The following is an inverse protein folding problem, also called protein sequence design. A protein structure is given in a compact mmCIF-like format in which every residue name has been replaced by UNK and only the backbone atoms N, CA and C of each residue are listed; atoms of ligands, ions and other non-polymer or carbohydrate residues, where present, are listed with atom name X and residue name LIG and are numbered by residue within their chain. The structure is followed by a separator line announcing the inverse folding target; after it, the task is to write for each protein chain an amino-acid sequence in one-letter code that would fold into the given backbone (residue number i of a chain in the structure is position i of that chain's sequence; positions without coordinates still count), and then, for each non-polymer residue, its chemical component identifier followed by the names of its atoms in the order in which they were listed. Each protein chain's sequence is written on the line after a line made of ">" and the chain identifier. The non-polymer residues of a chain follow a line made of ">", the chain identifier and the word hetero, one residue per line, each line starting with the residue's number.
data_IF_812541857174
#
_entry.id   IF_812541857174
#
_cell.length_a   1.000
_cell.length_b   1.000
_cell.length_c   1.000
_cell.angle_alpha   90.00
_cell.angle_beta   90.00
_cell.angle_gamma   90.00
#
_symmetry.space_group_name_H-M   'P 1'
#
loop_
_entity.id
_entity.type
_entity.pdbx_description
1 polymer ?
#
# COMPACT_ATOMS: atom_id res chain seq x y z
N UNK A 1 11.10 -6.84 -5.44
CA UNK A 1 10.52 -6.45 -6.41
C UNK A 1 10.19 -5.04 -6.89
N UNK A 2 11.63 -4.57 -7.45
CA UNK A 2 11.22 -2.75 -7.60
C UNK A 2 11.86 -2.51 -9.22
N UNK A 3 12.55 -3.43 -9.70
CA UNK A 3 12.75 -3.34 -11.33
C UNK A 3 11.82 -2.94 -12.33
N UNK A 4 10.29 -3.22 -12.04
CA UNK A 4 9.01 -2.95 -13.16
C UNK A 4 8.96 -1.24 -13.68
N UNK A 5 9.81 -0.65 -12.55
CA UNK A 5 8.72 1.14 -12.43
C UNK A 5 8.95 1.54 -13.85
N UNK A 6 10.67 1.13 -14.75
CA UNK A 6 10.82 2.58 -15.37
C UNK A 6 10.39 1.66 -16.45
N UNK A 7 9.85 0.59 -16.81
CA UNK A 7 9.42 -0.14 -17.92
C UNK A 7 8.23 0.37 -18.00
N UNK A 8 7.55 0.70 -17.32
CA UNK A 8 6.14 1.28 -17.33
C UNK A 8 5.75 2.39 -17.33
N UNK A 9 6.33 3.64 -16.93
CA UNK A 9 6.69 4.81 -17.52
C UNK A 9 7.36 4.99 -18.80
N UNK A 10 8.18 4.28 -19.15
CA UNK A 10 8.44 4.54 -20.84
C UNK A 10 7.35 3.47 -21.81
N UNK A 11 6.74 2.99 -20.57
CA UNK A 11 5.70 2.46 -21.99
C UNK A 11 4.32 3.01 -22.01
N UNK A 12 3.57 3.82 -20.61
CA UNK A 12 2.49 4.57 -20.84
C UNK A 12 3.21 5.86 -21.82
N UNK A 13 4.54 6.35 -21.80
CA UNK A 13 4.55 7.78 -22.68
C UNK A 13 4.78 7.09 -23.96
N UNK A 14 4.72 5.64 -24.37
CA UNK A 14 4.83 5.57 -25.74
C UNK A 14 3.59 5.46 -26.40
N UNK A 15 2.34 5.06 -25.25
CA UNK A 15 0.85 4.40 -25.86
C UNK A 15 0.67 6.00 -25.88
N UNK A 16 0.71 6.77 -24.80
CA UNK A 16 0.53 8.30 -25.03
C UNK A 16 0.95 9.04 -26.37
N UNK A 17 1.94 8.60 -26.85
CA UNK A 17 2.16 9.16 -28.06
C UNK A 17 1.37 8.57 -29.44
N UNK A 18 0.55 7.26 -29.37
CA UNK A 18 0.42 6.41 -30.15
C UNK A 18 -1.34 6.28 -30.45
N UNK A 19 -2.05 6.66 -29.57
CA UNK A 19 -3.16 6.56 -29.26
C UNK A 19 -4.16 7.08 -29.65
N UNK A 20 -4.35 7.40 -30.69
CA UNK A 20 -5.46 7.92 -31.60
C UNK A 20 -7.02 7.36 -31.06
N UNK A 21 -7.95 7.10 -30.24
CA UNK A 21 -8.68 6.76 -29.80
C UNK A 21 -9.51 6.35 -28.65
N UNK A 22 -10.68 6.26 -28.07
CA UNK A 22 -11.19 5.78 -27.15
C UNK A 22 -11.33 5.24 -26.31
N UNK A 23 -11.05 3.78 -26.71
CA UNK A 23 -10.82 2.41 -26.48
C UNK A 23 -9.41 2.29 -25.62
N UNK A 24 -8.54 3.00 -25.84
CA UNK A 24 -6.93 3.37 -25.29
C UNK A 24 -6.92 4.28 -23.92
N UNK A 25 -8.06 4.86 -23.51
CA UNK A 25 -8.49 5.99 -22.29
C UNK A 25 -9.12 4.65 -21.52
N UNK A 26 -9.87 3.68 -21.69
CA UNK A 26 -10.77 3.01 -20.66
C UNK A 26 -9.73 1.80 -20.28
N UNK A 27 -8.80 1.10 -20.70
CA UNK A 27 -7.95 0.27 -20.78
C UNK A 27 -6.79 0.76 -19.82
N UNK A 28 -6.10 1.80 -20.06
CA UNK A 28 -5.86 3.06 -18.96
C UNK A 28 -6.14 2.79 -17.58
N UNK A 29 -7.33 3.37 -17.45
CA UNK A 29 -8.55 3.67 -16.52
C UNK A 29 -8.32 2.77 -15.62
N UNK A 30 -8.76 1.39 -16.23
CA UNK A 30 -9.53 -0.01 -15.72
C UNK A 30 -8.05 -0.32 -15.08
N UNK A 31 -6.77 -0.58 -15.76
CA UNK A 31 -5.41 -0.77 -15.15
C UNK A 31 -4.86 0.42 -14.07
N UNK A 32 -5.18 1.74 -13.85
CA UNK A 32 -5.39 2.58 -13.02
C UNK A 32 -6.17 2.01 -11.77
N UNK A 33 -7.53 1.96 -12.16
CA UNK A 33 -8.38 1.61 -10.94
C UNK A 33 -7.24 -0.40 -10.15
N UNK A 34 -7.17 -0.76 -10.96
CA UNK A 34 -6.94 -2.18 -10.37
C UNK A 34 -5.85 -2.07 -9.32
N UNK A 35 -4.55 -0.88 -9.97
CA UNK A 35 -3.47 -0.74 -8.92
C UNK A 35 -3.80 0.00 -8.01
N UNK A 36 -4.74 0.62 -7.48
CA UNK A 36 -5.65 1.40 -6.72
C UNK A 36 -6.19 -0.18 -5.60
N UNK A 37 -7.09 -0.21 -6.18
CA UNK A 37 -7.65 -1.43 -5.59
C UNK A 37 -6.86 -2.59 -5.06
N UNK A 38 -5.96 -3.06 -5.68
CA UNK A 38 -4.40 -3.64 -5.08
C UNK A 38 -4.06 -3.41 -3.90
N UNK A 39 -3.64 -1.64 -3.72
CA UNK A 39 -3.28 -1.51 -2.92
C UNK A 39 -4.33 -0.85 -1.57
N UNK A 40 -5.45 -0.55 -1.72
CA UNK A 40 -6.28 -0.72 -0.56
C UNK A 40 -6.57 -2.37 -0.19
N UNK A 41 -6.78 -3.07 -0.92
CA UNK A 41 -6.74 -4.38 -0.26
C UNK A 41 -5.35 -5.19 0.34
N UNK A 42 -3.96 -4.12 -0.05
CA UNK A 42 -3.31 -4.85 1.04
C UNK A 42 -3.41 -3.99 2.42
N UNK A 43 -3.57 -2.83 2.81
CA UNK A 43 -3.87 -2.01 3.31
C UNK A 43 -4.59 -2.32 4.54
N UNK A 44 -5.84 -2.79 3.71
CA UNK A 44 -6.96 -3.73 5.04
C UNK A 44 -6.60 -4.85 5.14
N UNK A 45 -5.84 -5.21 4.93
CA UNK A 45 -4.87 -7.27 5.41
C UNK A 45 -4.09 -6.67 6.57
N UNK A 46 -3.16 -5.55 6.13
CA UNK A 46 -2.46 -5.23 6.92
C UNK A 46 -2.75 -4.64 8.44
N UNK A 47 -4.42 -4.07 8.06
CA UNK A 47 -4.81 -3.49 9.07
C UNK A 47 -5.05 -4.07 10.26
N UNK A 48 -6.22 -5.52 9.14
CA UNK A 48 -6.22 -6.45 9.89
C UNK A 48 -5.15 -7.59 10.83
N UNK A 49 -4.34 -7.28 10.34
CA UNK A 49 -3.08 -8.56 11.09
C UNK A 49 -2.55 -7.49 12.03
N UNK A 50 -2.72 -6.41 11.88
CA UNK A 50 -1.79 -5.27 13.20
C UNK A 50 -2.81 -5.46 14.09
N UNK A 51 -4.40 -5.13 14.03
CA UNK A 51 -5.07 -5.27 14.94
C UNK A 51 -5.07 -6.91 15.72
N UNK A 52 -5.18 -7.67 14.99
CA UNK A 52 -5.19 -8.87 15.79
C UNK A 52 -3.90 -9.33 16.21
N UNK A 53 -2.80 -8.63 15.53
CA UNK A 53 -1.84 -8.53 16.80
C UNK A 53 -1.92 -7.97 18.20
N UNK A 54 -2.34 -6.56 17.94
CA UNK A 54 -2.22 -5.78 19.09
C UNK A 54 -3.46 -6.40 20.05
N UNK A 55 -4.73 -6.71 19.93
CA UNK A 55 -5.46 -7.74 20.54
C UNK A 55 -5.25 -8.53 21.35
N UNK A 56 -3.98 -9.58 20.89
CA UNK A 56 -3.14 -10.50 21.29
C UNK A 56 -2.30 -9.95 22.40
N UNK A 57 -1.65 -9.32 21.89
CA UNK A 57 -0.58 -8.48 22.66
C UNK A 57 -0.99 -7.99 24.12
N UNK A 58 -2.79 -7.37 24.10
CA UNK A 58 -3.03 -6.61 24.97
C UNK A 58 -3.65 -7.95 25.88
N UNK A 59 -4.19 -9.27 25.49
CA UNK A 59 -4.64 -10.48 26.18
C UNK A 59 -3.36 -11.18 26.77
N UNK A 60 -2.37 -11.30 26.16
CA UNK A 60 -1.33 -11.66 26.77
C UNK A 60 -0.45 -10.87 28.12
N UNK A 61 -0.65 -9.70 27.51
CA UNK A 61 -0.28 -9.17 28.59
C UNK A 61 -1.19 -8.64 29.81
N UNK A 62 -2.10 -8.63 29.47
CA UNK A 62 -3.60 -9.02 30.84
C UNK A 62 -3.13 -10.57 31.44
N UNK A 63 -2.98 -11.36 30.92
CA UNK A 63 -2.48 -12.65 31.05
C UNK A 63 -1.06 -12.91 32.40
N UNK A 64 -0.15 -12.12 31.47
CA UNK A 64 0.72 -11.67 32.83
C UNK A 64 1.00 -10.92 33.76
N UNK A 65 0.13 -9.68 33.68
CA UNK A 65 0.06 -9.41 34.70
C UNK A 65 -0.84 -9.96 36.04
N UNK A 66 -2.00 -10.97 35.58
CA UNK A 66 -2.64 -12.09 36.24
C UNK A 66 -1.67 -12.87 36.62
N UNK A 67 -1.01 -13.68 35.91
CA UNK A 67 -0.09 -14.41 36.34
C UNK A 67 0.90 -14.45 35.76
N UNK A 68 2.04 -13.82 36.62
CA UNK A 68 3.24 -13.83 35.98
C UNK A 68 4.52 -14.72 35.86
N UNK A 69 4.58 -14.78 34.69
CA UNK A 69 5.73 -15.68 34.56
C UNK A 69 6.64 -15.48 33.48
N UNK A 70 7.86 -15.48 33.40
CA UNK A 70 9.08 -15.19 32.70
C UNK A 70 8.92 -15.93 31.55
N UNK A 71 7.83 -17.08 31.12
CA UNK A 71 7.39 -17.36 29.74
C UNK A 71 6.15 -16.44 28.92
N UNK A 72 5.87 -15.72 29.78
CA UNK A 72 4.23 -14.81 29.34
C UNK A 72 5.36 -13.31 29.42
N UNK A 73 5.89 -13.20 29.65
CA UNK A 73 6.91 -11.71 29.63
C UNK A 73 7.82 -11.97 28.28
N UNK A 74 8.28 -13.12 27.92
CA UNK A 74 9.04 -13.33 26.89
C UNK A 74 8.08 -13.34 25.56
N UNK A 75 7.12 -13.92 25.57
CA UNK A 75 5.98 -13.90 24.98
C UNK A 75 5.24 -12.90 24.31
N UNK A 76 5.05 -12.13 25.66
CA UNK A 76 5.08 -10.27 25.11
C UNK A 76 6.17 -9.89 24.42
N UNK A 77 7.27 -9.95 24.75
CA UNK A 77 8.03 -9.54 23.91
C UNK A 77 8.40 -9.46 22.85
N UNK A 78 8.03 -10.82 22.48
CA UNK A 78 7.66 -11.17 20.70
C UNK A 78 6.77 -10.60 20.10
N UNK A 79 5.37 -11.06 20.30
CA UNK A 79 4.28 -10.22 20.35
C UNK A 79 4.78 -9.28 19.76
N UNK A 80 5.29 -8.10 20.48
CA UNK A 80 5.39 -6.65 20.36
C UNK A 80 6.84 -6.37 19.72
N UNK A 81 7.76 -6.69 19.88
CA UNK A 81 8.63 -6.83 18.42
C UNK A 81 8.07 -7.21 16.73
N UNK A 82 7.08 -8.26 16.81
CA UNK A 82 6.19 -8.52 15.74
C UNK A 82 5.08 -7.57 14.57
N UNK A 83 4.68 -7.06 16.17
CA UNK A 83 3.67 -5.96 16.56
C UNK A 83 4.33 -4.40 15.43
N UNK A 84 5.73 -4.26 15.94
CA UNK A 84 6.69 -3.28 15.51
C UNK A 84 7.11 -3.08 14.41
N UNK A 85 7.33 -4.78 14.09
CA UNK A 85 7.86 -4.63 12.31
C UNK A 85 6.69 -4.49 11.19
N UNK A 86 5.59 -5.42 11.61
CA UNK A 86 4.48 -5.01 11.22
C UNK A 86 4.02 -3.35 10.62
N UNK A 87 4.17 -2.70 12.02
CA UNK A 87 3.86 -1.30 11.93
C UNK A 87 5.28 -0.55 11.06
N UNK A 88 6.49 -0.58 10.77
CA UNK A 88 7.11 -0.29 9.89
C UNK A 88 6.78 -0.84 8.36
N UNK A 89 6.13 -2.12 8.22
CA UNK A 89 5.79 -2.37 6.91
C UNK A 89 4.40 -1.62 6.44
N UNK A 90 3.71 -1.15 7.06
CA UNK A 90 2.97 -0.53 7.11
C UNK A 90 3.32 1.10 6.21
N UNK A 91 4.19 1.71 6.83
CA UNK A 91 4.76 2.91 6.56
C UNK A 91 5.02 2.61 5.11
N UNK A 92 6.11 1.44 4.87
CA UNK A 92 6.58 1.27 3.40
C UNK A 92 5.48 1.25 2.62
N UNK A 93 3.90 0.57 2.57
CA UNK A 93 2.97 0.69 2.04
C UNK A 93 2.23 1.97 1.93
N UNK A 94 1.98 2.78 2.63
CA UNK A 94 1.55 4.38 2.51
C UNK A 94 2.61 4.95 1.88
N UNK A 95 3.42 4.74 1.59
CA UNK A 95 4.53 5.85 0.85
C UNK A 95 4.49 5.29 -0.54
N UNK A 96 4.07 3.69 -0.90
CA UNK A 96 3.82 3.44 -2.49
C UNK A 96 2.77 3.94 -3.04
N UNK A 97 1.55 4.46 -1.83
CA UNK A 97 0.11 4.83 -2.37
C UNK A 97 0.03 6.09 -2.49
N UNK A 98 1.32 6.80 -1.73
CA UNK A 98 1.41 8.14 -2.02
C UNK A 98 1.86 8.62 -3.31
N UNK A 99 2.77 8.06 -3.64
CA UNK A 99 3.94 8.13 -5.21
C UNK A 99 2.62 7.83 -5.89
N UNK A 100 1.78 6.79 -5.90
CA UNK A 100 1.06 6.13 -7.30
C UNK A 100 -0.14 7.55 -7.26
N UNK A 101 -0.58 8.19 -6.46
CA UNK A 101 -1.44 9.13 -6.31
C UNK A 101 -0.89 10.22 -7.01
N UNK A 102 0.16 10.86 -6.66
CA UNK A 102 1.41 12.43 -7.37
C UNK A 102 1.57 11.84 -8.58
N UNK A 103 1.91 10.75 -9.49
CA UNK A 103 2.26 10.38 -10.40
C UNK A 103 0.22 10.47 -11.39
N UNK A 104 -0.81 9.93 -10.70
CA UNK A 104 -2.40 10.51 -10.93
C UNK A 104 -2.41 11.57 -11.47
N UNK A 105 -1.91 12.41 -10.20
CA UNK A 105 -1.87 13.72 -10.62
C UNK A 105 -1.59 14.75 -11.60
N UNK A 106 -0.03 14.34 -12.02
CA UNK A 106 0.98 14.77 -12.55
C UNK A 106 0.23 13.92 -14.12
N UNK A 107 -0.56 13.45 -14.41
CA UNK A 107 -1.37 12.38 -15.61
C UNK A 107 -2.58 13.94 -15.91
N UNK A 108 -3.15 13.97 -14.78
CA UNK A 108 -4.36 14.83 -14.71
C UNK A 108 -3.96 16.29 -15.48
N UNK A 109 -3.41 17.24 -14.59
CA UNK A 109 -2.58 18.07 -15.11
C UNK A 109 -2.40 18.49 -16.35
N UNK A 110 -1.36 17.48 -16.78
CA UNK A 110 -0.72 17.73 -18.40
C UNK A 110 -1.90 17.71 -19.86
N UNK A 111 -3.15 16.75 -18.68
CA UNK A 111 -3.95 16.16 -19.70
C UNK A 111 -4.83 17.60 -20.06
N UNK A 112 -5.28 18.34 -19.03
CA UNK A 112 -5.84 19.27 -18.96
C UNK A 112 -5.17 20.55 -19.38
N UNK A 113 -3.77 20.29 -19.23
CA UNK A 113 -3.39 21.85 -19.77
C UNK A 113 -3.07 21.70 -21.09
N UNK A 114 -3.09 20.60 -22.12
CA UNK A 114 -3.88 20.59 -22.94
C UNK A 114 -5.08 20.39 -23.90
N UNK A 115 -6.19 20.71 -22.70
CA UNK A 115 -7.14 21.01 -23.46
C UNK A 115 -7.75 22.90 -23.38
N UNK A 116 -7.09 22.86 -22.85
CA UNK A 116 -7.13 24.56 -22.66
C UNK A 116 -6.10 25.86 -23.57
N UNK A 117 -5.62 24.91 -24.54
CA UNK A 117 -4.88 25.19 -25.69
C UNK A 117 -5.28 25.25 -27.01
#
# INVERSE_FOLDING_TARGET
>A
MVGNFHTHEAFIKRELKRAHGDAGWRDLSDYHHTQIHNFQHERLVHLLVTLTYALANLITLALTLAFPSIGAVILDVILLVMFAFYVWHYFALENGIARLYQLDQEIIKKCLSKLKT
#
